data_IF_055352873315
#
_entry.id   IF_055352873315
#
_cell.length_a   1.000
_cell.length_b   1.000
_cell.length_c   1.000
_cell.angle_alpha   90.00
_cell.angle_beta   90.00
_cell.angle_gamma   90.00
#
_symmetry.space_group_name_H-M   'P 1'
#
loop_
_entity.id
_entity.type
_entity.pdbx_description
1 polymer ?
#
# COMPACT_ATOMS: atom_id res chain seq x y z
N UNK A 1 -10.62 45.42 43.75
CA UNK A 1 -11.41 44.19 43.39
C UNK A 1 -11.16 43.84 41.78
N UNK A 2 -10.21 43.40 41.23
CA UNK A 2 -9.53 42.89 39.77
C UNK A 2 -10.48 41.80 39.27
N UNK A 3 -11.09 42.24 38.07
CA UNK A 3 -11.78 41.64 37.04
C UNK A 3 -11.30 40.07 36.92
N UNK A 4 -12.35 39.07 37.06
CA UNK A 4 -11.75 37.86 36.74
C UNK A 4 -11.53 37.73 35.27
N UNK A 5 -10.81 37.32 34.53
CA UNK A 5 -9.82 37.19 33.32
C UNK A 5 -10.75 35.63 32.68
N UNK A 6 -11.21 35.38 31.69
CA UNK A 6 -11.63 34.44 31.24
C UNK A 6 -10.44 33.54 31.10
N UNK A 7 -10.17 32.09 31.33
CA UNK A 7 -9.55 31.17 30.71
C UNK A 7 -9.79 30.82 29.74
N UNK A 8 -9.44 31.18 28.55
CA UNK A 8 -9.25 30.55 26.90
C UNK A 8 -8.67 29.50 27.37
N UNK A 9 -9.67 28.18 27.06
CA UNK A 9 -9.34 27.04 26.87
C UNK A 9 -8.68 26.95 25.80
N UNK A 10 -7.06 26.50 25.86
CA UNK A 10 -6.42 26.22 24.64
C UNK A 10 -6.38 25.11 24.77
N UNK A 11 -6.87 24.70 23.49
CA UNK A 11 -7.11 23.24 22.51
C UNK A 11 -6.07 23.24 22.24
N UNK A 12 -4.87 22.42 22.94
CA UNK A 12 -3.81 21.97 22.83
C UNK A 12 -4.46 20.30 21.43
N UNK A 13 -4.11 20.98 20.20
CA UNK A 13 -4.23 20.02 19.46
C UNK A 13 -3.20 19.14 19.46
N UNK A 14 -2.74 17.78 20.34
CA UNK A 14 -1.85 17.32 20.47
C UNK A 14 -1.99 16.43 18.74
N UNK A 15 -0.93 17.00 18.01
CA UNK A 15 -0.96 16.17 16.62
C UNK A 15 0.25 15.07 17.28
N UNK A 16 -0.85 13.89 16.87
CA UNK A 16 -0.14 12.45 17.36
C UNK A 16 1.37 12.57 15.87
N UNK A 17 2.21 12.08 16.51
CA UNK A 17 3.50 12.30 15.06
C UNK A 17 2.78 11.24 14.54
N UNK A 18 2.45 11.43 13.50
CA UNK A 18 1.93 10.40 12.38
C UNK A 18 3.50 10.28 11.94
N UNK A 19 3.70 9.07 11.70
CA UNK A 19 4.72 8.40 11.42
C UNK A 19 4.93 8.12 9.73
N UNK A 20 6.28 8.71 9.37
CA UNK A 20 6.39 8.24 7.89
C UNK A 20 5.96 6.51 7.57
N UNK A 21 4.93 6.98 6.74
CA UNK A 21 3.83 5.40 6.29
C UNK A 21 4.86 4.76 5.23
N UNK A 22 5.17 3.75 4.97
CA UNK A 22 6.03 2.63 3.94
C UNK A 22 5.07 1.74 4.00
N UNK A 23 4.50 1.37 2.34
CA UNK A 23 3.96 -0.06 2.82
C UNK A 23 4.83 -0.63 1.28
N UNK A 24 5.05 -1.78 1.28
CA UNK A 24 5.82 -2.84 0.53
C UNK A 24 4.91 -4.11 0.09
N UNK A 25 4.78 -4.63 -0.54
CA UNK A 25 4.37 -5.82 -1.62
C UNK A 25 5.25 -6.72 -2.37
N UNK A 26 5.10 -8.02 -1.86
CA UNK A 26 6.41 -8.95 -2.78
C UNK A 26 4.76 -10.46 -2.36
N UNK A 27 5.91 -11.02 -3.66
CA UNK A 27 5.32 -12.24 -4.17
C UNK A 27 3.90 -12.26 -4.88
N UNK A 28 3.58 -11.10 -5.69
CA UNK A 28 2.82 -11.04 -6.53
C UNK A 28 2.43 -11.71 -7.60
N UNK A 29 3.62 -12.46 -7.98
CA UNK A 29 3.67 -13.21 -9.35
C UNK A 29 4.23 -14.80 -8.46
N UNK A 30 3.74 -15.11 -9.03
CA UNK A 30 3.84 -17.09 -8.42
C UNK A 30 5.19 -17.52 -8.30
N UNK A 31 5.71 -17.00 -9.63
CA UNK A 31 7.30 -17.96 -10.01
C UNK A 31 8.52 -17.27 -9.32
N UNK A 32 8.41 -15.89 -8.46
CA UNK A 32 9.02 -15.16 -8.13
C UNK A 32 9.67 -15.26 -6.95
N UNK A 33 9.62 -16.06 -6.44
CA UNK A 33 10.52 -17.12 -4.89
C UNK A 33 11.17 -16.13 -4.04
N UNK A 34 12.18 -15.47 -4.77
CA UNK A 34 12.98 -14.78 -3.90
C UNK A 34 12.62 -13.62 -3.34
N UNK A 35 11.54 -12.79 -3.78
CA UNK A 35 10.74 -11.59 -3.12
C UNK A 35 10.41 -11.88 -2.09
N UNK A 36 10.07 -13.16 -1.55
CA UNK A 36 9.06 -13.27 -0.65
C UNK A 36 10.51 -13.50 0.46
N UNK A 37 11.73 -13.91 0.16
CA UNK A 37 12.20 -14.46 1.05
C UNK A 37 13.16 -13.09 1.35
N UNK A 38 13.36 -11.92 0.15
CA UNK A 38 13.59 -10.72 0.77
C UNK A 38 12.27 -10.32 2.29
N UNK A 39 11.30 -10.36 2.06
CA UNK A 39 10.52 -9.65 2.57
C UNK A 39 10.24 -10.25 3.79
N UNK A 40 10.83 -11.64 4.25
CA UNK A 40 10.58 -12.65 5.46
C UNK A 40 12.06 -12.27 6.02
N UNK A 41 13.33 -11.96 5.33
CA UNK A 41 14.35 -11.43 5.97
C UNK A 41 14.60 -10.04 5.82
N UNK A 42 13.94 -8.96 5.64
CA UNK A 42 13.39 -7.97 6.12
C UNK A 42 12.86 -8.01 7.75
N UNK A 43 11.87 -8.40 7.55
CA UNK A 43 11.16 -8.82 8.72
C UNK A 43 11.93 -9.10 9.55
N UNK A 44 12.70 -9.80 9.65
CA UNK A 44 13.77 -10.61 11.02
C UNK A 44 14.31 -9.49 11.68
N UNK A 45 15.01 -9.40 10.44
CA UNK A 45 15.98 -7.47 10.70
C UNK A 45 15.53 -6.40 11.34
N UNK A 46 14.05 -6.09 10.98
CA UNK A 46 13.44 -5.30 11.55
C UNK A 46 12.83 -5.74 12.83
N UNK A 47 13.24 -6.90 13.17
CA UNK A 47 12.42 -7.25 14.43
C UNK A 47 13.51 -7.84 15.31
N UNK A 48 14.76 -7.83 15.03
CA UNK A 48 16.15 -7.71 15.87
C UNK A 48 16.52 -8.82 15.66
N UNK A 49 15.58 -10.33 14.85
CA UNK A 49 16.35 -12.02 14.60
C UNK A 49 17.54 -11.48 13.93
N UNK A 50 17.74 -10.84 12.88
CA UNK A 50 18.30 -10.59 11.97
C UNK A 50 19.58 -9.51 12.55
N UNK A 51 21.30 -9.63 12.05
CA UNK A 51 21.71 -8.80 12.18
C UNK A 51 22.01 -7.46 11.49
N UNK A 52 21.57 -6.24 11.14
CA UNK A 52 21.55 -5.15 10.51
C UNK A 52 22.86 -5.43 9.37
N UNK A 53 22.34 -5.80 8.04
CA UNK A 53 24.09 -5.38 7.18
C UNK A 53 24.16 -4.07 7.19
N UNK A 54 25.53 -3.86 6.95
CA UNK A 54 26.45 -3.00 6.83
C UNK A 54 25.91 -1.55 7.29
N UNK A 55 25.19 -1.31 8.09
CA UNK A 55 24.95 -0.28 8.49
C UNK A 55 25.01 0.04 10.04
N UNK A 56 25.24 1.41 10.62
CA UNK A 56 25.32 1.54 12.15
C UNK A 56 24.27 1.32 12.78
N UNK A 57 23.94 0.87 13.89
CA UNK A 57 22.57 0.81 14.76
C UNK A 57 21.98 1.63 15.37
N UNK A 58 22.76 2.71 16.04
CA UNK A 58 22.49 3.90 16.20
C UNK A 58 21.73 4.93 15.35
N UNK A 59 21.91 4.81 13.52
CA UNK A 59 21.31 5.56 12.97
C UNK A 59 19.87 5.07 12.81
N UNK A 60 19.79 3.45 12.61
CA UNK A 60 18.33 2.80 11.78
C UNK A 60 17.41 3.00 12.96
N UNK A 61 17.70 2.70 14.50
CA UNK A 61 17.01 3.03 15.61
C UNK A 61 15.81 4.60 15.20
N UNK A 62 16.77 5.84 15.34
CA UNK A 62 16.18 6.75 15.78
C UNK A 62 15.20 7.46 14.18
N UNK A 63 15.71 6.56 13.09
CA UNK A 63 15.08 6.32 11.93
C UNK A 63 13.31 5.21 12.18
N UNK A 64 13.13 4.34 12.68
CA UNK A 64 12.40 3.36 13.15
C UNK A 64 11.53 3.64 13.75
N UNK A 65 11.89 4.64 15.01
CA UNK A 65 10.59 5.07 15.82
C UNK A 65 9.69 5.78 15.42
N UNK A 66 9.86 6.49 14.20
CA UNK A 66 9.47 7.40 13.18
C UNK A 66 8.51 7.16 12.09
N UNK A 67 8.67 5.83 11.70
CA UNK A 67 8.35 4.95 10.51
C UNK A 67 7.07 4.02 11.14
N UNK A 68 6.11 3.82 10.17
CA UNK A 68 5.43 2.47 10.01
C UNK A 68 5.49 2.06 8.70
N UNK A 69 6.17 0.37 8.89
CA UNK A 69 5.90 -0.11 8.08
C UNK A 69 5.08 -1.00 7.86
N UNK A 70 4.00 -0.93 6.67
CA UNK A 70 3.78 -2.05 6.44
C UNK A 70 4.46 -3.14 5.30
N UNK A 71 4.26 -4.59 5.32
CA UNK A 71 4.71 -5.43 4.85
C UNK A 71 3.49 -6.44 4.24
N UNK A 72 3.30 -6.87 2.82
CA UNK A 72 2.78 -7.82 2.81
C UNK A 72 3.78 -8.86 2.24
N UNK A 73 4.14 -9.91 2.82
CA UNK A 73 5.13 -10.88 1.95
C UNK A 73 4.88 -11.90 0.77
N UNK A 74 3.79 -11.83 1.21
CA UNK A 74 3.24 -13.02 -0.05
C UNK A 74 1.25 -12.55 -0.21
N UNK A 75 1.08 -12.03 -1.55
CA UNK A 75 0.14 -11.35 -2.40
C UNK A 75 -0.44 -12.94 -2.95
N UNK A 76 0.63 -13.27 -3.77
CA UNK A 76 -0.03 -14.36 -4.46
C UNK A 76 -0.30 -16.07 -4.00
N UNK A 77 -0.39 -16.11 -2.94
CA UNK A 77 -0.59 -17.70 -2.16
C UNK A 77 -0.96 -18.89 -2.90
N UNK A 78 -2.08 -18.59 -3.60
CA UNK A 78 -2.41 -19.54 -4.61
C UNK A 78 -1.45 -20.01 -5.88
N UNK A 79 -1.15 -19.19 -6.67
CA UNK A 79 0.65 -19.13 -7.58
C UNK A 79 1.30 -19.39 -6.89
N UNK A 80 1.93 -19.14 -6.03
CA UNK A 80 2.82 -19.58 -5.04
C UNK A 80 2.59 -21.01 -4.98
N UNK A 81 1.61 -21.95 -4.39
CA UNK A 81 1.11 -23.23 -4.49
C UNK A 81 1.69 -23.80 -5.76
N UNK A 82 0.95 -23.42 -7.32
CA UNK A 82 1.04 -24.02 -8.22
C UNK A 82 2.50 -24.17 -8.67
N UNK A 83 3.70 -23.17 -8.24
CA UNK A 83 4.72 -23.15 -8.50
C UNK A 83 5.42 -24.24 -7.53
N UNK A 84 5.42 -24.14 -6.29
CA UNK A 84 5.49 -25.01 -5.25
C UNK A 84 5.16 -26.51 -5.84
N UNK A 85 4.28 -26.79 -6.23
CA UNK A 85 3.99 -28.04 -6.87
C UNK A 85 4.52 -28.60 -8.28
N UNK A 86 5.22 -27.60 -8.95
CA UNK A 86 6.09 -27.89 -9.97
C UNK A 86 5.75 -27.06 -11.20
N UNK A 87 5.35 -26.34 -11.26
CA UNK A 87 4.70 -25.46 -12.49
C UNK A 87 5.30 -24.11 -12.35
N UNK A 88 7.00 -24.14 -12.25
CA UNK A 88 7.96 -23.33 -11.97
C UNK A 88 7.73 -22.16 -13.19
N UNK A 89 6.49 -22.09 -13.68
CA UNK A 89 6.72 -20.87 -14.75
C UNK A 89 5.23 -20.08 -14.74
N UNK A 90 4.89 -20.54 -13.56
CA UNK A 90 2.97 -19.66 -13.54
C UNK A 90 3.59 -18.55 -13.10
N UNK A 91 3.10 -17.53 -13.28
CA UNK A 91 2.98 -15.94 -12.58
C UNK A 91 1.87 -15.40 -12.10
N UNK A 92 0.86 -16.33 -12.85
CA UNK A 92 -0.33 -15.45 -12.22
C UNK A 92 -1.18 -15.92 -10.84
N UNK A 93 -2.20 -16.08 -10.46
CA UNK A 93 -2.94 -16.45 -9.32
C UNK A 93 -3.30 -17.98 -9.53
N UNK A 94 -4.18 -18.62 -8.98
CA UNK A 94 -4.68 -19.69 -9.03
C UNK A 94 -5.96 -19.89 -9.97
N UNK A 95 -6.32 -18.21 -10.56
CA UNK A 95 -7.79 -18.56 -11.56
C UNK A 95 -6.83 -18.03 -12.72
N UNK A 96 -5.84 -18.13 -13.14
CA UNK A 96 -5.01 -18.26 -14.16
C UNK A 96 -4.84 -16.15 -14.48
N UNK A 97 -4.94 -15.18 -13.84
CA UNK A 97 -5.05 -13.80 -13.44
C UNK A 97 -3.54 -13.47 -13.27
N UNK A 98 -3.52 -12.56 -14.20
CA UNK A 98 -1.77 -11.41 -13.65
C UNK A 98 -2.37 -10.50 -12.54
N UNK A 99 -2.47 -10.50 -11.54
CA UNK A 99 -2.43 -9.33 -10.12
C UNK A 99 -1.97 -8.00 -10.91
N UNK A 100 -0.60 -7.79 -11.57
CA UNK A 100 -0.34 -6.95 -12.23
C UNK A 100 -0.71 -6.55 -13.58
N UNK A 101 -1.62 -6.85 -13.88
CA UNK A 101 -2.53 -6.47 -14.71
C UNK A 101 -4.16 -6.27 -14.34
N UNK A 102 -4.58 -6.50 -13.40
CA UNK A 102 -5.66 -6.29 -12.75
C UNK A 102 -6.06 -5.53 -12.21
N UNK A 103 -5.57 -4.25 -12.09
CA UNK A 103 -5.57 -2.78 -11.89
C UNK A 103 -6.20 -2.09 -12.31
N UNK A 104 -7.25 -0.52 -11.99
CA UNK A 104 -7.75 0.22 -12.97
C UNK A 104 -7.33 1.20 -13.77
N UNK A 105 -5.79 1.27 -13.86
CA UNK A 105 -5.65 2.53 -14.84
C UNK A 105 -4.70 1.59 -16.32
N UNK A 106 -5.53 2.53 -17.19
CA UNK A 106 -5.76 1.81 -18.39
C UNK A 106 -6.17 0.19 -18.68
N UNK A 107 -6.48 -0.46 -17.46
CA UNK A 107 -6.82 -1.74 -17.39
C UNK A 107 -7.47 -2.08 -19.40
N UNK A 108 -6.86 -4.18 -19.07
CA UNK A 108 -7.63 -4.22 -20.06
C UNK A 108 -6.74 -3.82 -21.59
N UNK A 109 -6.46 -3.38 -22.01
CA UNK A 109 -5.37 -2.91 -23.01
C UNK A 109 -4.76 -3.65 -23.49
N UNK A 110 -4.31 -3.79 -24.74
CA UNK A 110 -3.52 -5.26 -24.94
C UNK A 110 -2.90 -4.77 -26.29
N UNK A 111 -1.30 -4.78 -25.96
CA UNK A 111 -0.03 -4.17 -26.63
C UNK A 111 -0.28 -5.06 -27.83
N UNK A 112 0.81 -5.17 -28.84
CA UNK A 112 0.89 -5.67 -30.08
C UNK A 112 1.29 -7.56 -29.34
N UNK A 113 2.26 -7.53 -28.54
CA UNK A 113 3.16 -8.54 -27.93
C UNK A 113 2.31 -9.43 -26.76
N UNK A 114 0.99 -8.80 -26.67
CA UNK A 114 0.40 -9.34 -25.39
C UNK A 114 0.16 -11.02 -25.46
N UNK A 115 0.52 -11.68 -24.78
CA UNK A 115 0.09 -12.79 -24.08
C UNK A 115 -0.63 -13.07 -22.96
N UNK A 116 -2.14 -14.05 -23.16
CA UNK A 116 -2.92 -14.12 -22.54
C UNK A 116 -2.20 -14.92 -21.69
N UNK A 117 -1.03 -16.07 -22.00
CA UNK A 117 -0.42 -16.83 -20.53
C UNK A 117 -0.04 -16.39 -19.25
N UNK A 118 0.92 -14.97 -19.98
CA UNK A 118 1.30 -14.16 -19.18
C UNK A 118 0.29 -12.81 -18.40
N UNK A 119 -0.51 -12.26 -19.12
CA UNK A 119 -0.91 -10.89 -18.67
C UNK A 119 -2.05 -11.15 -18.84
N UNK A 120 -3.09 -12.24 -18.71
CA UNK A 120 -4.34 -11.93 -18.64
C UNK A 120 -4.68 -10.75 -17.76
N UNK A 121 -5.98 -10.06 -17.88
CA UNK A 121 -5.88 -8.87 -16.40
C UNK A 121 -7.27 -8.99 -16.14
N UNK A 122 -7.91 -10.63 -15.94
CA UNK A 122 -9.20 -11.04 -15.26
C UNK A 122 -10.37 -10.49 -16.00
N UNK A 123 -11.58 -10.29 -15.54
CA UNK A 123 -12.65 -9.87 -16.01
C UNK A 123 -13.18 -8.45 -15.79
N UNK A 124 -12.91 -8.02 -14.63
CA UNK A 124 -12.51 -6.52 -14.77
C UNK A 124 -11.17 -5.89 -14.07
N UNK A 125 -10.92 -4.26 -13.94
CA UNK A 125 -10.66 -4.10 -13.31
C UNK A 125 -10.83 -4.63 -11.43
N UNK A 126 -9.72 -5.07 -10.49
CA UNK A 126 -10.03 -6.01 -8.94
C UNK A 126 -10.95 -6.68 -9.31
N UNK A 127 -11.06 -7.37 -10.23
CA UNK A 127 -12.02 -8.78 -10.22
C UNK A 127 -11.36 -10.16 -9.11
N UNK A 128 -10.11 -9.77 -9.14
CA UNK A 128 -9.52 -10.73 -8.23
C UNK A 128 -9.52 -10.35 -6.33
N UNK A 129 -9.79 -10.95 -5.60
CA UNK A 129 -9.67 -10.35 -3.58
C UNK A 129 -8.20 -10.34 -3.65
N UNK A 130 -7.47 -10.83 -4.48
CA UNK A 130 -5.93 -10.55 -3.81
C UNK A 130 -5.61 -8.67 -4.25
N UNK A 131 -5.86 -8.32 -5.04
CA UNK A 131 -5.83 -7.36 -5.80
C UNK A 131 -7.02 -6.09 -5.32
N UNK A 132 -8.42 -6.64 -4.62
CA UNK A 132 -9.21 -5.97 -3.93
C UNK A 132 -9.07 -5.49 -2.49
N UNK A 133 -7.85 -6.89 -2.02
CA UNK A 133 -7.41 -6.56 -0.62
C UNK A 133 -6.24 -5.31 -0.48
N UNK A 134 -5.33 -5.46 -1.72
CA UNK A 134 -3.77 -4.69 -2.00
C UNK A 134 -4.51 -3.39 -2.40
N UNK A 135 -5.81 -2.99 -2.87
CA UNK A 135 -6.43 -1.55 -3.15
C UNK A 135 -6.87 -1.07 -1.84
N UNK A 136 -8.00 -2.02 -0.71
CA UNK A 136 -8.28 -1.43 0.60
C UNK A 136 -7.16 -1.15 1.14
N UNK A 137 -5.99 -1.81 1.33
CA UNK A 137 -4.55 -1.63 2.60
C UNK A 137 -4.24 -0.02 1.86
N UNK A 138 -3.90 -0.17 0.47
CA UNK A 138 -3.50 0.99 -0.05
C UNK A 138 -4.52 2.43 0.51
N UNK A 139 -5.18 2.40 0.32
CA UNK A 139 -6.09 3.14 0.00
C UNK A 139 -6.52 3.40 1.87
N UNK A 140 -6.82 2.62 2.43
CA UNK A 140 -5.96 3.05 4.03
C UNK A 140 -5.13 3.24 5.09
N UNK A 141 -4.44 2.97 4.06
CA UNK A 141 -2.67 3.49 4.77
C UNK A 141 -2.11 4.51 4.60
N UNK A 142 -2.74 4.81 3.47
CA UNK A 142 -2.10 6.04 2.35
C UNK A 142 -0.92 6.24 2.90
N UNK A 143 0.28 5.46 2.05
CA UNK A 143 1.64 5.55 1.85
C UNK A 143 2.14 6.53 1.00
N UNK A 144 3.42 7.13 1.57
CA UNK A 144 4.20 8.17 1.50
C UNK A 144 5.23 7.29 0.48
N UNK A 145 5.42 6.42 0.63
CA UNK A 145 6.50 5.05 -0.18
C UNK A 145 5.58 4.25 -0.82
N UNK A 146 5.47 3.91 -1.52
CA UNK A 146 4.84 2.14 -1.80
C UNK A 146 6.18 1.94 -2.62
N UNK A 147 6.26 0.54 -2.82
CA UNK A 147 6.75 -0.35 -3.45
C UNK A 147 6.21 -1.73 -3.37
N UNK A 148 6.41 -2.20 -4.78
CA UNK A 148 5.94 -3.57 -5.36
C UNK A 148 7.31 -4.17 -6.16
N UNK A 149 7.40 -5.38 -5.42
CA UNK A 149 8.83 -5.84 -5.81
C UNK A 149 8.79 -7.60 -6.20
N UNK A 150 9.09 -7.64 -7.29
CA UNK A 150 9.60 -7.97 -8.27
C UNK A 150 10.63 -8.82 -8.55
N UNK A 151 11.10 -9.61 -9.29
CA UNK A 151 12.00 -10.41 -10.10
C UNK A 151 11.82 -10.64 -11.32
N UNK A 152 12.92 -11.23 -12.25
CA UNK A 152 12.89 -11.44 -13.98
C UNK A 152 14.39 -10.67 -14.71
N UNK A 153 14.40 -9.17 -13.56
CA UNK A 153 15.95 -8.95 -14.47
C UNK A 153 16.28 -7.61 -12.75
N UNK A 154 17.32 -6.77 -13.05
CA UNK A 154 17.50 -6.15 -11.86
C UNK A 154 17.55 -4.35 -12.44
N UNK A 155 16.18 -4.23 -12.02
CA UNK A 155 15.79 -2.36 -12.05
C UNK A 155 15.13 -1.74 -10.90
N UNK A 156 15.18 -0.42 -10.87
CA UNK A 156 14.16 0.12 -9.86
C UNK A 156 13.95 1.49 -10.74
N UNK A 157 12.45 0.58 -11.24
CA UNK A 157 11.27 1.23 -11.87
C UNK A 157 10.59 2.49 -10.70
N UNK A 158 10.07 3.55 -11.51
CA UNK A 158 9.07 4.37 -11.65
C UNK A 158 8.07 4.51 -12.33
N UNK A 159 6.48 4.95 -12.60
CA UNK A 159 5.91 4.96 -12.98
C UNK A 159 6.33 6.01 -14.40
N UNK A 160 5.56 5.97 -15.81
CA UNK A 160 4.79 4.64 -15.79
C UNK A 160 5.01 3.54 -16.38
N UNK A 161 4.57 2.68 -16.28
CA UNK A 161 4.29 1.10 -16.77
C UNK A 161 3.48 1.00 -17.82
N UNK A 162 2.57 2.05 -17.98
CA UNK A 162 1.60 1.62 -19.14
C UNK A 162 1.90 2.61 -20.75
N UNK A 163 2.92 3.99 -19.89
CA UNK A 163 3.24 4.93 -20.79
C UNK A 163 5.14 4.96 -21.05
N UNK A 164 5.29 5.34 -22.22
CA UNK A 164 6.70 5.36 -22.77
C UNK A 164 7.41 6.38 -22.51
N UNK A 165 6.80 6.96 -21.64
CA UNK A 165 6.98 8.22 -20.95
C UNK A 165 7.47 8.38 -18.98
N UNK A 166 8.36 9.12 -18.32
CA UNK A 166 8.23 9.52 -17.37
C UNK A 166 7.30 10.39 -16.92
N UNK A 167 6.77 10.38 -16.04
CA UNK A 167 5.99 11.35 -15.10
C UNK A 167 6.83 12.84 -15.25
N UNK A 168 6.44 13.95 -15.19
CA UNK A 168 6.92 15.43 -15.35
C UNK A 168 7.36 15.52 -13.60
N UNK A 169 7.86 17.35 -13.84
CA UNK A 169 7.75 17.66 -12.64
C UNK A 169 8.76 17.30 -11.48
N UNK A 170 8.30 18.27 -10.15
CA UNK A 170 9.33 17.85 -9.11
C UNK A 170 9.89 16.63 -8.50
N UNK A 171 8.46 16.63 -8.11
CA UNK A 171 8.27 14.61 -7.37
C UNK A 171 8.80 13.84 -8.29
N UNK A 172 8.54 13.82 -9.51
CA UNK A 172 9.05 12.86 -10.73
C UNK A 172 10.37 12.63 -10.31
N UNK A 173 11.18 13.91 -11.20
CA UNK A 173 12.77 14.50 -10.23
C UNK A 173 12.93 13.66 -9.01
N UNK A 174 12.46 13.97 -8.24
CA UNK A 174 13.28 13.72 -6.19
C UNK A 174 13.18 11.97 -6.50
N UNK A 175 11.91 11.27 -6.88
CA UNK A 175 12.18 9.76 -7.17
C UNK A 175 13.40 9.01 -8.06
N UNK A 176 13.32 9.75 -9.21
CA UNK A 176 14.40 9.23 -9.77
C UNK A 176 15.79 9.71 -9.28
N UNK A 177 15.69 10.88 -8.40
CA UNK A 177 17.37 10.91 -7.86
C UNK A 177 17.77 10.31 -6.63
N UNK A 178 16.17 9.42 -6.50
CA UNK A 178 16.60 8.70 -5.18
C UNK A 178 16.63 7.46 -5.58
N UNK A 179 16.18 7.01 -7.05
CA UNK A 179 16.31 5.29 -7.93
C UNK A 179 17.98 5.85 -8.23
N UNK A 180 18.65 6.49 -8.46
CA UNK A 180 20.25 6.18 -8.77
C UNK A 180 20.89 6.63 -7.61
N UNK A 181 20.56 7.40 -6.51
CA UNK A 181 21.12 6.88 -5.49
C UNK A 181 21.49 5.49 -4.78
N UNK A 182 19.79 4.84 -5.03
CA UNK A 182 20.12 3.88 -4.12
C UNK A 182 20.83 2.76 -5.51
N UNK A 183 21.01 2.64 -6.69
CA UNK A 183 21.19 2.27 -7.67
C UNK A 183 23.22 1.88 -6.99
N UNK A 184 23.76 3.25 -7.02
CA UNK A 184 24.63 3.76 -6.98
C UNK A 184 25.20 3.09 -5.43
N UNK A 185 24.71 3.02 -4.66
CA UNK A 185 24.95 2.66 -3.15
C UNK A 185 25.24 0.80 -3.20
N UNK A 186 24.11 0.58 -3.79
CA UNK A 186 23.38 -1.15 -3.49
C UNK A 186 23.47 -1.77 -4.71
N UNK A 187 23.58 -1.57 -5.74
CA UNK A 187 23.38 -2.05 -6.62
C UNK A 187 24.97 -2.12 -7.58
N UNK A 188 25.74 -0.93 -7.14
CA UNK A 188 27.06 -0.76 -8.10
C UNK A 188 26.75 0.00 -9.43
N UNK A 189 25.18 0.64 -9.70
CA UNK A 189 25.20 1.23 -11.21
C UNK A 189 25.20 -0.18 -12.11
N UNK A 190 24.49 -0.79 -11.84
CA UNK A 190 23.59 -1.95 -12.22
C UNK A 190 22.01 -2.18 -12.70
N UNK A 191 21.71 -1.67 -11.98
CA UNK A 191 20.40 -1.91 -12.29
C UNK A 191 19.47 -0.65 -13.12
N UNK A 192 18.71 -0.93 -13.90
CA UNK A 192 18.55 -0.08 -14.75
C UNK A 192 17.36 0.75 -13.96
N UNK A 193 17.15 2.12 -14.19
CA UNK A 193 16.82 3.12 -13.73
C UNK A 193 16.05 3.96 -14.82
N UNK A 194 14.49 4.18 -14.17
CA UNK A 194 13.75 5.07 -14.76
C UNK A 194 12.35 4.94 -14.91
N UNK A 195 11.14 5.12 -15.87
CA UNK A 195 10.03 4.71 -15.95
C UNK A 195 10.29 3.59 -16.22
N UNK A 196 8.87 2.17 -16.18
CA UNK A 196 8.99 1.18 -16.46
C UNK A 196 8.68 0.96 -17.70
N UNK A 197 7.46 1.49 -18.23
CA UNK A 197 7.31 1.50 -19.89
C UNK A 197 8.01 2.52 -20.92
N UNK A 198 9.10 2.78 -20.14
CA UNK A 198 10.13 3.99 -20.59
C UNK A 198 11.30 3.49 -20.98
N UNK A 199 11.35 2.25 -20.11
CA UNK A 199 13.20 1.77 -19.54
C UNK A 199 13.13 0.54 -20.41
N UNK A 200 12.03 -0.80 -19.77
CA UNK A 200 11.87 -1.72 -20.50
C UNK A 200 11.77 -2.15 -22.08
N UNK A 201 11.30 -1.61 -22.70
CA UNK A 201 11.06 -1.63 -23.94
C UNK A 201 9.33 -2.51 -24.15
N UNK A 202 8.81 -2.42 -23.33
CA UNK A 202 7.14 -3.40 -23.55
C UNK A 202 6.27 -1.92 -22.43
N UNK A 203 4.88 -1.90 -22.78
CA UNK A 203 4.06 -1.55 -22.20
C UNK A 203 3.43 -2.25 -21.39
N UNK A 204 3.28 -1.95 -19.76
CA UNK A 204 2.31 -2.58 -18.53
C UNK A 204 1.35 -2.43 -18.27
N UNK A 205 0.27 -2.27 -18.61
CA UNK A 205 -1.29 -1.84 -18.62
C UNK A 205 -1.87 -2.74 -17.19
N UNK A 206 -2.89 -1.92 -16.47
CA UNK A 206 -3.44 -2.24 -15.15
C UNK A 206 -2.47 -2.37 -14.28
N UNK A 207 -1.23 -2.04 -13.89
CA UNK A 207 -0.49 -2.44 -13.08
C UNK A 207 -0.38 -1.56 -11.73
N UNK A 208 -0.02 -2.15 -10.81
CA UNK A 208 -0.27 -1.64 -9.49
C UNK A 208 0.56 -0.27 -9.11
N UNK A 209 1.67 -0.17 -9.90
CA UNK A 209 2.39 1.00 -9.51
C UNK A 209 1.76 2.21 -10.14
N UNK A 210 1.40 2.00 -11.53
CA UNK A 210 0.46 3.02 -12.35
C UNK A 210 -0.43 3.73 -11.33
N UNK A 211 -1.77 2.65 -10.66
CA UNK A 211 -2.52 3.01 -9.92
C UNK A 211 -2.10 3.80 -8.13
N UNK A 212 -1.17 3.18 -8.17
CA UNK A 212 -0.51 4.24 -6.63
C UNK A 212 -0.44 5.58 -7.04
N UNK A 213 0.40 5.22 -8.13
CA UNK A 213 0.56 7.03 -8.60
C UNK A 213 -0.31 8.01 -9.11
N UNK A 214 -1.08 7.70 -10.09
CA UNK A 214 -2.62 8.00 -10.55
C UNK A 214 -3.99 8.07 -9.28
N UNK A 215 -4.20 7.19 -8.81
CA UNK A 215 -4.97 7.36 -7.81
C UNK A 215 -4.70 7.05 -6.33
N UNK A 216 -3.73 6.39 -6.12
CA UNK A 216 -3.86 6.36 -4.14
C UNK A 216 -2.94 7.88 -4.14
N UNK A 217 -2.23 8.32 -5.49
CA UNK A 217 -1.23 9.82 -4.86
C UNK A 217 -0.42 9.56 -4.06
N UNK A 218 0.45 8.22 -3.65
CA UNK A 218 1.44 8.12 -3.45
C UNK A 218 2.28 8.86 -3.82
N UNK A 219 3.20 9.84 -3.44
CA UNK A 219 4.30 10.92 -2.89
C UNK A 219 5.24 9.76 -4.29
N UNK A 220 5.82 8.97 -3.57
CA UNK A 220 7.08 7.80 -4.51
C UNK A 220 5.98 6.61 -4.36
N UNK A 221 6.24 6.20 -5.88
CA UNK A 221 5.28 4.88 -6.16
C UNK A 221 6.65 4.00 -6.78
N UNK A 222 6.57 2.80 -6.47
CA UNK A 222 8.05 2.38 -7.55
C UNK A 222 7.95 0.07 -7.35
N UNK A 223 8.32 -0.05 -8.75
CA UNK A 223 8.46 -1.53 -9.09
C UNK A 223 10.00 -1.92 -8.88
N UNK A 224 10.84 -2.39 -8.20
CA UNK A 224 11.72 -2.75 -7.64
C UNK A 224 11.87 -4.67 -8.03
N UNK A 225 12.48 -4.32 -9.66
CA UNK A 225 12.99 -6.01 -9.80
C UNK A 225 14.40 -6.26 -9.09
N UNK A 226 14.46 -7.56 -8.44
CA UNK A 226 15.70 -7.61 -7.72
C UNK A 226 16.88 -8.91 -7.57
N UNK A 227 15.95 -9.25 -8.69
CA UNK A 227 17.23 -10.49 -9.43
C UNK A 227 16.70 -10.83 -11.00
N UNK A 228 17.55 -10.82 -11.54
CA UNK A 228 17.26 -11.85 -12.99
C UNK A 228 18.27 -12.58 -13.55
N UNK A 229 18.24 -13.83 -13.85
CA UNK A 229 19.40 -14.42 -14.85
C UNK A 229 19.04 -14.06 -16.32
N UNK A 230 19.88 -13.27 -17.11
CA UNK A 230 19.67 -13.17 -17.95
C UNK A 230 20.47 -14.19 -18.92
N UNK A 231 21.75 -15.48 -18.75
CA UNK A 231 22.14 -16.46 -19.09
C UNK A 231 21.42 -17.85 -19.07
N UNK A 232 19.65 -17.31 -18.35
CA UNK A 232 19.54 -18.36 -18.25
C UNK A 232 18.30 -18.85 -19.53
N UNK A 233 18.07 -20.07 -19.86
CA UNK A 233 17.12 -20.74 -20.86
C UNK A 233 15.91 -20.06 -20.63
N UNK A 234 14.89 -19.35 -22.06
CA UNK A 234 13.50 -19.23 -21.77
C UNK A 234 12.63 -20.54 -21.09
N UNK A 235 13.44 -21.51 -20.73
CA UNK A 235 12.90 -22.78 -20.51
C UNK A 235 12.87 -23.35 -19.03
N UNK A 236 14.00 -22.50 -18.95
CA UNK A 236 14.47 -22.55 -16.95
C UNK A 236 14.26 -21.34 -16.29
N UNK A 237 12.77 -21.58 -16.12
CA UNK A 237 12.15 -20.30 -15.68
C UNK A 237 12.38 -20.32 -13.76
N UNK A 238 12.42 -21.26 -12.93
CA UNK A 238 12.90 -21.23 -11.89
C UNK A 238 14.63 -19.97 -12.05
N UNK A 239 15.59 -20.39 -12.80
CA UNK A 239 16.70 -19.85 -12.67
C UNK A 239 16.26 -18.60 -13.10
N UNK A 240 15.43 -17.97 -14.53
CA UNK A 240 15.68 -16.97 -15.00
C UNK A 240 14.79 -15.79 -13.44
N UNK A 241 14.04 -16.52 -12.58
CA UNK A 241 13.70 -15.42 -11.53
C UNK A 241 13.83 -15.93 -10.16
N UNK A 242 14.74 -16.70 -10.13
CA UNK A 242 15.48 -17.34 -8.68
C UNK A 242 17.01 -17.68 -8.56
N UNK A 243 17.37 -17.16 -7.77
CA UNK A 243 18.86 -17.91 -7.67
C UNK A 243 19.12 -19.28 -7.40
N UNK A 244 20.21 -19.84 -7.95
CA UNK A 244 20.03 -21.49 -7.97
C UNK A 244 21.12 -21.85 -7.13
N UNK A 245 22.11 -20.93 -6.36
CA UNK A 245 23.36 -21.47 -5.40
C UNK A 245 23.12 -20.11 -4.17
N UNK A 246 23.44 -20.79 -3.18
CA UNK A 246 23.34 -20.22 -1.55
C UNK A 246 23.95 -18.87 -2.07
N UNK A 247 25.32 -18.41 -2.59
CA UNK A 247 26.26 -17.42 -2.36
C UNK A 247 24.95 -16.40 -2.87
N UNK A 248 24.51 -16.58 -4.41
CA UNK A 248 23.65 -16.10 -4.95
C UNK A 248 22.45 -14.97 -4.16
N UNK A 249 21.63 -16.32 -3.66
CA UNK A 249 20.68 -15.81 -2.97
C UNK A 249 20.80 -15.23 -1.69
N UNK A 250 21.96 -15.33 -0.93
CA UNK A 250 22.57 -14.62 0.37
C UNK A 250 23.06 -13.33 -0.08
N UNK A 251 23.86 -12.94 -1.04
CA UNK A 251 23.52 -11.69 -1.61
C UNK A 251 22.59 -10.91 -1.97
N UNK A 252 21.68 -11.64 -2.77
CA UNK A 252 20.69 -10.72 -2.90
C UNK A 252 19.51 -10.37 -1.82
N UNK A 253 19.68 -11.49 -0.96
CA UNK A 253 18.77 -10.77 0.57
C UNK A 253 19.80 -10.00 0.99
N UNK A 254 20.81 -9.74 1.12
CA UNK A 254 21.45 -9.16 1.81
C UNK A 254 21.64 -7.47 1.27
N UNK A 255 22.06 -7.57 -0.26
CA UNK A 255 22.03 -6.32 -0.81
C UNK A 255 20.55 -5.38 -0.97
N UNK A 256 19.48 -6.30 -1.12
CA UNK A 256 17.83 -5.84 -1.14
C UNK A 256 17.68 -5.45 0.47
N UNK A 257 17.73 -6.17 1.30
CA UNK A 257 17.13 -5.73 2.41
C UNK A 257 18.40 -4.27 3.00
N UNK A 258 19.19 -4.31 2.10
CA UNK A 258 20.36 -2.37 2.52
C UNK A 258 19.32 -1.80 1.76
N UNK A 259 19.18 -2.08 0.42
CA UNK A 259 18.18 -1.03 0.11
C UNK A 259 16.88 -0.56 0.63
N UNK A 260 16.13 -1.34 1.18
CA UNK A 260 15.10 -1.19 1.74
C UNK A 260 15.61 -0.14 3.10
N UNK A 261 16.67 -0.68 3.78
CA UNK A 261 16.93 0.04 4.91
C UNK A 261 17.26 1.47 4.38
N UNK A 262 18.06 1.71 3.33
CA UNK A 262 18.28 3.13 2.71
C UNK A 262 16.90 4.25 1.94
N UNK A 263 15.94 3.39 1.94
CA UNK A 263 15.09 3.81 0.97
C UNK A 263 13.92 4.15 2.49
N UNK A 264 14.06 3.41 4.06
CA UNK A 264 13.41 4.07 5.00
C UNK A 264 14.17 5.23 5.47
N UNK A 265 15.48 5.16 5.69
CA UNK A 265 16.47 6.40 6.06
C UNK A 265 16.04 7.41 5.11
N UNK A 266 16.22 7.81 3.90
CA UNK A 266 15.92 8.81 3.06
C UNK A 266 14.65 9.12 2.88
N UNK A 267 13.60 8.62 2.77
CA UNK A 267 12.62 8.60 2.28
C UNK A 267 11.53 9.52 3.00
N UNK A 268 12.20 9.87 4.19
CA UNK A 268 11.22 10.99 5.12
C UNK A 268 11.86 12.41 4.57
N UNK A 269 12.93 12.39 4.73
CA UNK A 269 14.22 13.83 3.43
C UNK A 269 13.43 14.03 2.36
N UNK A 270 13.39 13.26 1.50
CA UNK A 270 12.74 13.21 0.22
C UNK A 270 11.67 13.62 0.09
N UNK A 271 10.51 12.96 1.15
CA UNK A 271 9.23 13.80 1.36
C UNK A 271 9.16 15.09 1.03
N UNK A 272 9.90 15.77 2.41
CA UNK A 272 9.83 17.64 2.92
C UNK A 272 10.20 17.92 1.61
N UNK A 273 11.14 17.62 0.77
CA UNK A 273 11.92 18.08 -0.47
C UNK A 273 10.80 18.62 -1.69
N UNK A 274 9.72 17.46 -1.68
CA UNK A 274 8.47 17.60 -2.56
C UNK A 274 7.75 18.60 -1.99
N UNK A 275 7.52 18.99 -0.25
CA UNK A 275 6.46 19.59 0.21
C UNK A 275 7.36 21.00 -0.12
N UNK A 276 8.39 21.25 0.34
CA UNK A 276 8.91 22.66 0.85
C UNK A 276 9.01 23.34 -0.42
N UNK A 277 9.26 22.23 -1.37
CA UNK A 277 9.91 22.61 -2.83
C UNK A 277 8.20 22.68 -3.82
N UNK A 278 7.71 22.46 -3.51
CA UNK A 278 5.95 22.11 -4.15
C UNK A 278 5.57 23.96 -3.77
N UNK A 279 5.64 24.12 -2.43
CA UNK A 279 5.31 25.33 -1.47
C UNK A 279 5.72 26.65 -1.69
N UNK A 280 6.85 26.93 -3.05
CA UNK A 280 7.36 27.94 -3.06
C UNK A 280 6.99 28.51 -4.59
N UNK A 281 6.72 27.71 -5.48
CA UNK A 281 5.85 27.69 -7.02
C UNK A 281 4.58 28.47 -7.22
N UNK A 282 3.91 27.39 -5.88
CA UNK A 282 2.44 27.95 -6.04
C UNK A 282 1.67 28.88 -5.41
N UNK A 283 2.61 29.79 -4.35
CA UNK A 283 2.34 31.54 -4.07
C UNK A 283 1.14 32.26 -5.06
N UNK A 284 2.29 32.15 -6.16
CA UNK A 284 2.02 32.85 -7.44
C UNK A 284 0.47 32.25 -8.21
N UNK A 285 -0.02 31.48 -7.91
CA UNK A 285 -1.18 30.91 -8.68
C UNK A 285 -2.22 30.54 -7.68
N UNK A 286 -2.51 31.79 -7.15
CA UNK A 286 -3.83 31.79 -6.15
C UNK A 286 -5.10 31.91 -7.34
N UNK A 287 -5.32 30.66 -7.78
CA UNK A 287 -6.56 30.31 -8.87
C UNK A 287 -7.31 29.24 -7.70
N UNK A 288 -8.77 30.30 -7.65
CA UNK A 288 -9.82 30.07 -7.15
C UNK A 288 -10.25 28.65 -6.40
N UNK A 289 -10.61 28.09 -5.12
CA UNK A 289 -11.28 27.28 -4.62
C UNK A 289 -12.20 26.75 -5.53
N UNK A 290 -12.67 27.01 -6.47
CA UNK A 290 -14.14 26.60 -7.59
C UNK A 290 -13.12 25.49 -8.47
N UNK A 291 -12.07 25.65 -8.61
CA UNK A 291 -11.43 24.41 -9.59
C UNK A 291 -11.09 22.62 -8.95
N UNK A 292 -10.57 23.29 -7.56
CA UNK A 292 -10.54 22.37 -6.41
C UNK A 292 -12.12 21.52 -6.28
N UNK A 293 -12.97 22.13 -6.17
CA UNK A 293 -14.60 21.43 -6.10
C UNK A 293 -14.83 20.90 -7.60
N UNK A 294 -14.50 21.68 -8.43
CA UNK A 294 -14.73 20.94 -10.13
C UNK A 294 -13.96 19.49 -10.49
N UNK A 295 -13.03 19.53 -10.16
CA UNK A 295 -12.29 18.43 -10.32
C UNK A 295 -13.03 17.14 -9.27
N UNK A 296 -13.86 17.79 -8.37
CA UNK A 296 -14.32 16.83 -6.88
C UNK A 296 -15.43 15.94 -7.74
N UNK A 297 -16.71 17.22 -8.60
CA UNK A 297 -17.57 16.72 -9.16
C UNK A 297 -17.52 16.22 -10.47
N UNK A 298 -16.53 16.34 -11.08
CA UNK A 298 -16.72 16.12 -12.45
C UNK A 298 -16.24 14.58 -12.21
N UNK A 299 -16.03 14.16 -11.32
CA UNK A 299 -15.87 12.42 -11.09
C UNK A 299 -17.01 11.83 -11.16
N UNK A 300 -18.23 12.82 -11.33
CA UNK A 300 -19.75 12.42 -10.42
C UNK A 300 -20.63 12.31 -12.15
N UNK A 301 -19.71 13.28 -13.13
CA UNK A 301 -20.67 13.72 -14.33
C UNK A 301 -20.53 12.86 -15.73
N UNK A 302 -19.53 11.75 -14.94
CA UNK A 302 -19.14 10.70 -16.68
C UNK A 302 -19.82 9.23 -16.61
N UNK A 303 -21.09 8.90 -16.18
CA UNK A 303 -21.90 7.97 -16.10
C UNK A 303 -23.42 8.18 -16.28
N UNK A 304 -24.16 9.10 -16.64
CA UNK A 304 -25.72 9.17 -16.95
C UNK A 304 -26.16 7.45 -17.83
N UNK A 305 -26.41 6.69 -16.48
CA UNK A 305 -27.50 5.70 -17.24
C UNK A 305 -27.25 4.67 -16.18
N UNK A 306 -27.25 4.44 -14.61
CA UNK A 306 -27.83 3.50 -13.88
C UNK A 306 -27.77 3.80 -11.94
N UNK A 307 -28.43 5.25 -12.26
CA UNK A 307 -28.33 5.96 -10.56
C UNK A 307 -29.63 5.70 -9.99
N UNK A 308 -30.38 4.54 -10.03
CA UNK A 308 -31.19 4.32 -9.01
C UNK A 308 -31.18 2.62 -8.33
N UNK A 309 -30.66 2.26 -8.98
CA UNK A 309 -29.81 0.61 -7.76
C UNK A 309 -29.35 0.93 -6.92
N UNK A 310 -28.01 1.89 -6.54
CA UNK A 310 -27.25 2.02 -5.77
C UNK A 310 -27.15 2.64 -4.78
N UNK A 311 -28.04 3.84 -4.70
CA UNK A 311 -28.24 4.73 -3.85
C UNK A 311 -29.67 4.08 -2.71
N UNK A 312 -30.56 3.69 -3.22
CA UNK A 312 -31.44 2.78 -2.87
C UNK A 312 -30.58 1.74 -1.72
N UNK A 313 -29.83 0.64 -2.50
CA UNK A 313 -29.52 -0.01 -1.22
C UNK A 313 -28.53 0.43 -0.73
N UNK A 314 -27.91 1.39 -0.75
CA UNK A 314 -27.15 2.28 0.34
C UNK A 314 -27.94 2.61 1.60
N UNK A 315 -29.33 3.48 0.72
CA UNK A 315 -30.07 3.90 1.79
C UNK A 315 -30.79 2.52 2.54
N UNK A 316 -31.16 1.42 2.06
CA UNK A 316 -31.66 0.58 3.01
C UNK A 316 -30.91 0.01 3.97
N UNK A 317 -29.55 -0.22 3.65
CA UNK A 317 -28.45 -0.60 4.29
C UNK A 317 -28.27 0.20 5.80
N UNK A 318 -28.38 1.73 5.18
CA UNK A 318 -28.34 2.53 6.23
C UNK A 318 -29.64 2.54 7.49
N UNK A 319 -30.60 2.33 6.72
CA UNK A 319 -32.26 2.49 7.76
C UNK A 319 -31.93 0.97 8.13
N UNK A 320 -31.35 0.18 7.96
CA UNK A 320 -31.23 -1.44 8.52
C UNK A 320 -30.04 -1.31 9.39
N UNK A 321 -29.28 -0.69 9.25
CA UNK A 321 -28.29 -0.18 10.70
C UNK A 321 -28.93 0.96 11.43
N UNK A 322 -29.31 1.69 11.22
CA UNK A 322 -29.99 2.87 12.46
C UNK A 322 -31.55 2.19 12.90
N UNK A 323 -31.92 1.08 12.51
CA UNK A 323 -33.27 0.26 13.25
C UNK A 323 -32.16 -0.75 14.17
N UNK A 324 -31.62 -1.46 13.31
CA UNK A 324 -30.69 -2.41 14.84
C UNK A 324 -29.89 -1.11 15.70
N UNK A 325 -29.08 -0.40 15.15
CA UNK A 325 -28.75 0.85 16.66
C UNK A 325 -29.80 1.28 17.37
N UNK A 326 -30.84 1.58 16.85
CA UNK A 326 -32.56 2.05 18.28
C UNK A 326 -32.70 0.79 18.77
N UNK A 327 -32.87 -0.23 18.22
CA UNK A 327 -33.43 -1.54 18.98
C UNK A 327 -32.31 -1.90 20.33
N UNK A 328 -31.12 -1.61 19.68
CA UNK A 328 -30.03 -2.14 20.98
C UNK A 328 -29.89 -0.92 21.82
N UNK A 329 -29.72 0.09 21.70
CA UNK A 329 -30.07 1.35 22.20
C UNK A 329 -31.64 0.96 23.42
N UNK A 330 -32.26 0.78 22.76
CA UNK A 330 -33.74 0.34 23.91
C UNK A 330 -33.66 -0.79 24.55
N UNK A 331 -32.75 -2.18 24.06
CA UNK A 331 -32.66 -3.03 24.88
C UNK A 331 -31.58 -2.66 25.95
N UNK A 332 -30.78 -2.17 25.81
CA UNK A 332 -29.31 -1.25 26.84
C UNK A 332 -30.50 -0.48 27.80
N UNK A 333 -31.40 0.47 27.58
CA UNK A 333 -31.86 1.32 28.52
C UNK A 333 -33.28 0.15 28.96
N UNK A 334 -33.66 -0.76 28.53
CA UNK A 334 -34.32 -1.86 29.58
C UNK A 334 -33.84 -3.02 30.18
N UNK A 335 -32.81 -2.90 30.10
CA UNK A 335 -31.56 -3.85 30.89
C UNK A 335 -30.97 -2.43 32.07
N UNK A 336 -30.72 -1.55 32.04
CA UNK A 336 -30.22 -0.13 32.46
C UNK A 336 -31.58 -0.15 33.67
N UNK A 337 -33.06 0.11 33.49
CA UNK A 337 -33.80 0.19 34.04
C UNK A 337 -34.16 -1.27 34.94
N UNK A 338 -34.25 -2.40 34.38
CA UNK A 338 -34.37 -3.44 35.22
C UNK A 338 -33.44 -3.73 36.25
N UNK A 339 -32.08 -2.96 36.36
CA UNK A 339 -31.12 -2.59 37.30
C UNK A 339 -31.63 -2.06 38.38
N UNK A 340 -32.11 -0.96 38.02
CA UNK A 340 -32.29 0.42 38.95
C UNK A 340 -33.45 -0.08 39.87
N UNK A 341 -34.52 -1.55 39.22
CA UNK A 341 -35.87 -1.69 39.44
C UNK A 341 -35.48 -2.49 40.55
N UNK A 342 -34.16 -3.30 40.03
CA UNK A 342 -33.93 -4.31 41.21
C UNK A 342 -33.12 -3.90 42.71
N UNK A 343 -32.60 -2.86 42.39
CA UNK A 343 -31.63 -1.74 43.30
C UNK A 343 -32.80 -1.63 44.37
N UNK A 344 -33.89 -0.91 44.27
CA UNK A 344 -35.08 0.06 45.07
C UNK A 344 -35.78 -1.72 45.66
N UNK A 345 -35.65 -2.52 45.42
CA UNK A 345 -36.93 -3.43 45.86
C UNK A 345 -36.24 -4.11 47.32
N UNK A 346 -35.12 -3.67 47.84
CA UNK A 346 -34.25 -4.54 49.01
C UNK A 346 -34.11 -3.62 50.42
N UNK A 347 -35.46 -2.47 50.10
CA UNK A 347 -35.26 -1.51 51.90
C UNK A 347 -36.53 -1.42 52.53
N UNK A 348 -37.25 -2.78 52.48
CA UNK A 348 -38.12 -1.94 54.01
C UNK A 348 -38.32 -3.52 54.83
N UNK A 349 -37.82 -2.88 56.17
CA UNK A 349 -38.33 -3.85 57.41
C UNK A 349 -39.66 -4.03 57.77
N UNK A 350 -40.25 -5.35 57.97
CA UNK A 350 -41.31 -5.66 58.50
C UNK A 350 -41.25 -5.28 59.83
N UNK A 351 -42.18 -4.74 60.34
CA UNK A 351 -42.64 -4.56 61.98
C UNK A 351 -44.36 -4.81 61.75
N UNK A 352 -44.18 -5.80 62.51
CA UNK A 352 -45.78 -6.11 63.25
C UNK A 352 -45.83 -7.57 64.36
N UNK A 353 -45.15 -7.06 66.05
CA UNK A 353 -46.48 -6.69 66.61
C UNK A 353 -47.22 -8.33 66.65
N UNK A 354 -46.57 -8.83 68.61
CA UNK A 354 -46.96 -9.69 69.14
C UNK A 354 -48.71 -9.52 70.08
N UNK A 355 -49.44 -10.50 70.08
CA UNK A 355 -50.64 -10.20 70.97
C UNK A 355 -50.71 -11.03 72.15
N UNK A 356 -51.24 -10.50 73.03
CA UNK A 356 -51.53 -10.60 74.17
C UNK A 356 -52.19 -12.12 74.78
#
# INVERSE_FOLDING_TARGET
MPMAGGRSTTVQTFVSFLGFLVFQSFGQHGRELITSEVALRLLSILGEEYPIPKMGPTSLNSTLERLVIKVVPMENLNGRKLVEAGDLCERRNGRGVDLNRNWSVDWGKKEKDYDPYEENPGTAPFSEPETQIMQKLSASFDPHIWVNVHSGMEALFMPYDHKNTTPNGLASHIMKSMLEELNHLHCLDRCLVGSGGGSVGYLAHGTATDYMYDIVKAPMAFTFEIYGDEEASSKDCFRMFNPIDLATFNRVLNDWCSVFLTLFETGPRRLDEIHSKVSLPDLEKLISIDEYLDGYLMGRKSRYGKQTEVLDFGMQEIRTYFRLFLLSSVLLMFMFCSRISKSKGSSRPMVSALPV
#
